data_IF_124326676666
#
_entry.id   IF_124326676666
#
_cell.length_a   1.000
_cell.length_b   1.000
_cell.length_c   1.000
_cell.angle_alpha   90.00
_cell.angle_beta   90.00
_cell.angle_gamma   90.00
#
_symmetry.space_group_name_H-M   'P 1'
#
loop_
_entity.id
_entity.type
_entity.pdbx_description
1 polymer ?
#
# COMPACT_ATOMS: atom_id res chain seq x y z
N UNK A 1 -62.92 -73.84 -31.69
CA UNK A 1 -62.78 -72.69 -31.70
C UNK A 1 -61.49 -71.94 -30.51
N UNK A 2 -60.62 -71.64 -31.31
CA UNK A 2 -59.23 -71.51 -30.36
C UNK A 2 -59.01 -70.11 -29.85
N UNK A 3 -58.95 -69.41 -28.94
CA UNK A 3 -58.44 -68.18 -28.49
C UNK A 3 -57.48 -67.73 -28.91
N UNK A 4 -56.74 -66.95 -29.03
CA UNK A 4 -55.49 -66.84 -29.10
C UNK A 4 -54.97 -65.81 -27.55
N UNK A 5 -54.31 -65.75 -26.95
CA UNK A 5 -53.80 -64.65 -26.21
C UNK A 5 -53.22 -63.26 -26.72
N UNK A 6 -54.16 -61.92 -25.85
CA UNK A 6 -53.55 -60.56 -26.14
C UNK A 6 -52.29 -60.42 -25.59
N UNK A 7 -51.13 -60.19 -26.14
CA UNK A 7 -49.88 -59.51 -25.64
C UNK A 7 -49.80 -58.64 -25.10
N UNK A 8 -49.91 -57.81 -24.27
CA UNK A 8 -49.47 -57.08 -23.13
C UNK A 8 -47.81 -55.93 -23.37
N UNK A 9 -47.93 -54.52 -24.34
CA UNK A 9 -46.65 -54.25 -24.90
C UNK A 9 -46.46 -53.22 -23.45
N UNK A 10 -45.47 -53.85 -22.84
CA UNK A 10 -44.54 -53.25 -21.79
C UNK A 10 -44.13 -51.63 -22.57
N UNK A 11 -44.07 -50.25 -22.60
CA UNK A 11 -43.58 -49.66 -22.97
C UNK A 11 -42.16 -48.81 -21.91
N UNK A 12 -41.62 -48.66 -21.89
CA UNK A 12 -40.35 -48.61 -21.02
C UNK A 12 -39.80 -47.01 -21.69
N UNK A 13 -40.19 -46.26 -20.73
CA UNK A 13 -39.82 -45.02 -20.87
C UNK A 13 -38.44 -44.54 -20.26
N UNK A 14 -37.38 -44.62 -20.89
CA UNK A 14 -35.79 -44.18 -20.91
C UNK A 14 -35.91 -42.92 -20.50
N UNK A 15 -35.92 -42.21 -18.79
CA UNK A 15 -35.26 -40.91 -18.55
C UNK A 15 -33.79 -40.88 -19.06
N UNK A 16 -33.56 -39.66 -19.77
CA UNK A 16 -32.22 -39.31 -20.18
C UNK A 16 -32.00 -38.27 -19.57
N UNK A 17 -31.15 -38.81 -18.38
CA UNK A 17 -30.88 -37.60 -17.20
C UNK A 17 -29.69 -37.15 -17.92
N UNK A 18 -29.33 -36.33 -18.86
CA UNK A 18 -28.25 -35.03 -19.20
C UNK A 18 -27.68 -34.66 -17.90
N UNK A 19 -26.21 -34.88 -17.56
CA UNK A 19 -25.56 -34.07 -16.30
C UNK A 19 -25.11 -32.59 -17.45
N UNK A 20 -25.78 -31.57 -16.29
CA UNK A 20 -25.38 -30.26 -15.83
C UNK A 20 -24.30 -30.52 -15.70
N UNK A 21 -23.26 -30.01 -16.54
CA UNK A 21 -22.21 -30.05 -16.72
C UNK A 21 -22.09 -28.39 -16.05
N UNK A 22 -21.95 -28.00 -14.52
CA UNK A 22 -21.23 -26.85 -14.51
C UNK A 22 -19.93 -26.41 -15.14
N UNK A 23 -19.54 -26.25 -16.24
CA UNK A 23 -18.40 -25.14 -16.66
C UNK A 23 -17.76 -24.27 -15.35
N UNK A 24 -17.60 -24.83 -14.10
CA UNK A 24 -16.84 -23.77 -13.64
C UNK A 24 -16.17 -23.08 -14.79
N UNK A 25 -16.67 -21.60 -15.19
CA UNK A 25 -15.50 -20.54 -15.96
C UNK A 25 -14.27 -20.77 -14.99
N UNK A 26 -13.42 -21.01 -15.96
CA UNK A 26 -11.77 -20.75 -15.43
C UNK A 26 -11.51 -19.36 -15.31
N UNK A 27 -11.59 -19.20 -14.50
CA UNK A 27 -10.84 -17.71 -14.72
C UNK A 27 -9.68 -16.80 -15.30
N UNK A 28 -9.69 -16.98 -16.64
CA UNK A 28 -8.55 -16.63 -17.34
C UNK A 28 -7.24 -15.95 -16.54
N UNK A 29 -6.35 -16.47 -16.35
CA UNK A 29 -5.42 -15.79 -15.29
C UNK A 29 -4.76 -14.71 -16.55
N UNK A 30 -5.51 -13.36 -16.15
CA UNK A 30 -4.93 -12.26 -16.38
C UNK A 30 -3.53 -11.98 -16.14
N UNK A 31 -2.93 -11.83 -17.66
CA UNK A 31 -1.72 -11.07 -17.11
C UNK A 31 -1.71 -9.76 -16.48
N UNK A 32 -0.72 -9.21 -15.53
CA UNK A 32 -1.00 -7.83 -14.92
C UNK A 32 -0.15 -7.05 -15.79
N UNK A 33 -0.37 -5.64 -15.42
CA UNK A 33 0.69 -4.23 -16.10
C UNK A 33 1.74 -5.14 -16.12
N UNK A 34 2.80 -5.06 -14.95
CA UNK A 34 3.72 -5.69 -15.27
C UNK A 34 4.33 -6.71 -16.80
N UNK A 35 3.46 -7.53 -17.07
CA UNK A 35 3.91 -8.79 -18.31
C UNK A 35 3.01 -7.91 -19.41
N UNK A 36 2.03 -6.73 -19.46
CA UNK A 36 1.74 -6.70 -20.75
C UNK A 36 2.13 -5.45 -20.82
N UNK A 37 2.58 -4.46 -20.13
CA UNK A 37 3.37 -3.08 -20.03
C UNK A 37 1.83 -2.04 -20.04
N UNK A 38 1.16 -2.59 -19.92
CA UNK A 38 -0.42 -2.07 -19.94
C UNK A 38 -0.75 -1.55 -18.61
N UNK A 39 -0.97 -0.19 -18.23
CA UNK A 39 -1.40 0.30 -16.82
C UNK A 39 -2.23 1.35 -17.47
N UNK A 40 -3.90 0.06 -16.33
CA UNK A 40 -5.08 0.80 -16.79
C UNK A 40 -5.03 2.30 -16.24
N UNK A 41 -5.64 3.25 -16.90
CA UNK A 41 -5.95 4.21 -16.68
C UNK A 41 -7.74 4.99 -16.59
N UNK A 42 -7.95 4.66 -15.44
CA UNK A 42 -9.40 4.61 -14.70
C UNK A 42 -10.39 6.29 -15.12
N UNK A 43 -9.40 7.25 -15.04
CA UNK A 43 -10.13 8.40 -15.41
C UNK A 43 -10.83 8.26 -17.10
N UNK A 44 -9.86 8.02 -17.58
CA UNK A 44 -10.10 8.14 -19.18
C UNK A 44 -10.56 6.71 -19.68
N UNK A 45 -11.23 5.99 -18.63
CA UNK A 45 -12.02 4.78 -18.99
C UNK A 45 -13.52 5.22 -18.35
N UNK A 46 -13.46 6.61 -17.27
CA UNK A 46 -14.63 7.35 -16.69
C UNK A 46 -14.99 8.15 -17.60
N UNK A 47 -14.32 8.33 -18.79
CA UNK A 47 -14.31 9.87 -20.02
C UNK A 47 -13.75 10.97 -19.79
N UNK A 48 -12.93 11.21 -19.09
CA UNK A 48 -11.92 12.21 -19.01
C UNK A 48 -10.97 12.09 -20.19
N UNK A 49 -10.68 12.87 -20.49
CA UNK A 49 -9.54 12.90 -21.36
C UNK A 49 -8.02 12.87 -20.82
N UNK A 50 -6.83 12.44 -21.46
CA UNK A 50 -5.72 12.20 -20.82
C UNK A 50 -5.29 13.36 -20.73
N UNK A 51 -5.20 14.83 -21.12
CA UNK A 51 -4.41 15.59 -21.11
C UNK A 51 -5.42 16.93 -19.52
N UNK A 52 -6.66 16.39 -19.35
CA UNK A 52 -7.09 16.32 -17.90
C UNK A 52 -6.69 15.67 -16.77
N UNK A 53 -6.50 14.65 -17.32
CA UNK A 53 -5.83 13.30 -16.54
C UNK A 53 -4.47 14.40 -15.85
N UNK A 54 -3.71 14.54 -16.50
CA UNK A 54 -2.10 15.07 -16.80
C UNK A 54 -2.47 16.23 -16.02
N UNK A 55 -3.20 17.25 -16.58
CA UNK A 55 -2.99 18.41 -15.58
C UNK A 55 -3.79 18.55 -14.25
N UNK A 56 -4.43 17.66 -13.76
CA UNK A 56 -5.53 17.35 -12.17
C UNK A 56 -4.17 16.93 -11.03
N UNK A 57 -3.02 15.70 -11.98
CA UNK A 57 -1.81 15.57 -11.54
C UNK A 57 -0.79 16.90 -11.28
N UNK A 58 -0.64 17.16 -12.29
CA UNK A 58 0.38 18.39 -12.60
C UNK A 58 0.34 19.24 -11.16
N UNK A 59 -1.47 19.38 -11.68
CA UNK A 59 -1.52 20.63 -10.55
C UNK A 59 -1.85 20.30 -8.89
N UNK A 60 -2.32 19.41 -8.90
CA UNK A 60 -2.18 18.70 -7.19
C UNK A 60 -0.63 18.63 -6.81
N UNK A 61 0.56 17.87 -7.42
CA UNK A 61 1.76 18.02 -7.40
C UNK A 61 2.38 19.41 -7.19
N UNK A 62 1.98 20.56 -7.85
CA UNK A 62 2.49 21.69 -7.73
C UNK A 62 1.98 22.22 -6.32
N UNK A 63 0.39 22.10 -6.08
CA UNK A 63 -0.11 22.57 -4.74
C UNK A 63 0.42 21.75 -3.66
N UNK A 64 0.75 20.67 -4.01
CA UNK A 64 1.24 19.66 -2.13
C UNK A 64 3.24 19.78 -2.22
N UNK A 65 3.44 19.84 -3.29
CA UNK A 65 5.31 20.20 -3.10
C UNK A 65 5.35 21.75 -2.95
N UNK A 66 5.41 22.74 -4.31
CA UNK A 66 5.26 23.88 -4.28
C UNK A 66 4.37 25.06 -4.38
N UNK A 67 3.51 24.57 -3.30
CA UNK A 67 2.18 25.52 -3.13
C UNK A 67 2.23 26.57 -2.01
N UNK A 68 1.70 27.31 -1.48
CA UNK A 68 1.35 28.36 -0.83
C UNK A 68 2.08 26.89 0.89
N UNK A 69 3.07 27.54 2.04
CA UNK A 69 3.64 26.74 2.44
C UNK A 69 2.77 26.56 4.10
N UNK A 70 1.75 27.88 4.22
CA UNK A 70 0.55 28.05 4.82
C UNK A 70 -0.29 27.07 4.86
N UNK A 71 -1.07 26.79 3.89
CA UNK A 71 -2.24 26.20 3.51
C UNK A 71 -2.40 24.97 2.73
N UNK A 72 -1.16 25.01 1.65
CA UNK A 72 -1.25 23.79 0.64
C UNK A 72 -0.07 22.74 0.85
N UNK A 73 1.18 23.24 0.93
CA UNK A 73 2.14 22.45 0.77
C UNK A 73 2.71 21.68 1.76
N UNK A 74 2.78 20.23 1.11
CA UNK A 74 3.42 19.50 2.57
C UNK A 74 5.05 18.90 2.54
N UNK A 75 5.71 19.45 1.25
CA UNK A 75 7.33 19.75 1.25
C UNK A 75 7.69 20.68 1.46
N UNK A 76 8.76 20.80 2.30
CA UNK A 76 9.49 21.93 2.95
C UNK A 76 10.92 21.66 2.51
N UNK A 77 11.64 22.30 2.05
CA UNK A 77 13.55 22.41 2.10
C UNK A 77 13.75 22.39 3.57
N UNK A 78 14.89 22.22 3.49
CA UNK A 78 15.69 21.90 5.19
C UNK A 78 17.23 22.66 5.07
N UNK A 79 17.12 23.53 3.80
CA UNK A 79 19.19 23.59 3.59
C UNK A 79 19.42 22.46 2.68
N UNK A 80 20.91 22.81 2.79
CA UNK A 80 21.88 21.81 2.13
C UNK A 80 23.01 21.35 3.06
N UNK A 81 23.77 20.05 2.08
CA UNK A 81 24.85 19.66 3.31
C UNK A 81 25.66 18.81 1.77
N UNK A 82 26.83 18.47 2.39
CA UNK A 82 27.91 17.59 1.25
C UNK A 82 27.11 16.97 0.21
N UNK A 83 25.87 16.34 0.86
CA UNK A 83 25.10 15.19 -0.48
C UNK A 83 24.06 16.11 -1.12
N UNK A 84 24.13 17.84 -1.51
CA UNK A 84 23.46 18.71 -1.54
C UNK A 84 21.76 19.19 -1.09
N UNK A 85 21.15 19.12 -2.25
CA UNK A 85 19.74 19.91 -0.48
C UNK A 85 19.02 18.70 0.07
N UNK A 86 18.49 19.46 1.13
CA UNK A 86 17.70 18.73 2.07
C UNK A 86 16.21 19.00 1.92
N UNK A 87 15.19 18.25 2.12
CA UNK A 87 13.65 18.42 2.12
C UNK A 87 13.07 17.40 2.84
N UNK A 88 12.18 17.61 3.28
CA UNK A 88 11.19 17.09 4.13
C UNK A 88 9.44 17.06 3.61
N UNK A 89 8.85 16.37 4.00
CA UNK A 89 7.69 15.99 3.72
C UNK A 89 6.87 16.38 5.18
N UNK A 90 6.25 17.40 5.92
CA UNK A 90 5.82 17.94 7.13
C UNK A 90 4.31 17.34 7.43
N UNK A 91 4.42 16.31 8.23
CA UNK A 91 2.79 16.35 9.00
C UNK A 91 2.52 17.34 9.79
N UNK A 92 1.70 18.74 9.22
CA UNK A 92 1.88 19.65 10.24
C UNK A 92 0.41 19.28 11.23
N UNK A 93 -0.59 18.64 10.94
CA UNK A 93 -1.08 18.27 11.95
C UNK A 93 -0.72 17.86 13.69
N UNK A 94 0.32 16.88 13.66
CA UNK A 94 1.43 16.38 14.44
C UNK A 94 2.57 16.92 14.38
N UNK A 95 3.31 17.88 13.59
CA UNK A 95 3.93 18.82 13.75
C UNK A 95 5.60 17.80 13.89
N UNK A 96 5.43 16.93 12.72
CA UNK A 96 6.36 16.35 12.55
C UNK A 96 6.75 15.49 11.20
N UNK A 97 7.77 14.41 11.27
CA UNK A 97 8.09 14.26 9.84
C UNK A 97 8.09 12.95 10.03
N UNK A 98 7.40 11.86 9.27
CA UNK A 98 7.38 10.69 9.44
C UNK A 98 8.21 10.00 8.00
N UNK A 99 8.87 9.02 8.61
CA UNK A 99 9.20 7.62 7.47
C UNK A 99 7.94 7.71 6.62
N UNK A 100 6.70 7.24 6.76
CA UNK A 100 5.94 7.31 5.79
C UNK A 100 5.76 7.99 4.84
N UNK A 101 5.80 9.94 5.34
CA UNK A 101 5.14 10.88 4.52
C UNK A 101 7.21 10.85 3.24
N UNK A 102 7.83 10.78 4.72
CA UNK A 102 9.26 10.63 3.37
C UNK A 102 9.79 9.97 2.12
N UNK A 103 8.78 8.62 2.15
CA UNK A 103 9.12 7.67 1.57
C UNK A 103 7.78 7.74 0.49
N UNK A 104 7.05 8.02 0.77
CA UNK A 104 5.82 8.72 -0.01
C UNK A 104 6.01 9.43 -0.92
N UNK A 105 6.44 10.73 -0.65
CA UNK A 105 7.05 11.40 -1.16
C UNK A 105 8.03 11.27 -2.34
N UNK A 106 9.38 10.50 -1.99
CA UNK A 106 10.14 9.52 -2.51
C UNK A 106 9.46 9.05 -3.85
N UNK A 107 8.12 8.01 -3.28
CA UNK A 107 7.92 7.71 -4.46
C UNK A 107 6.82 8.57 -5.65
N UNK A 108 6.73 9.18 -4.90
CA UNK A 108 5.73 10.23 -5.99
C UNK A 108 6.85 10.94 -6.78
N UNK A 109 7.62 11.79 -6.36
CA UNK A 109 8.27 11.79 -7.41
C UNK A 109 9.03 11.23 -8.47
N UNK A 110 9.84 10.37 -7.77
CA UNK A 110 10.03 9.00 -8.92
C UNK A 110 9.02 9.08 -10.16
N UNK A 111 7.77 8.22 -9.64
CA UNK A 111 6.69 8.15 -10.86
C UNK A 111 6.34 9.31 -11.70
N UNK A 112 6.52 10.78 -10.99
CA UNK A 112 6.56 12.35 -11.70
C UNK A 112 7.91 12.59 -12.41
N UNK A 113 9.07 12.03 -12.52
CA UNK A 113 10.45 12.20 -13.19
C UNK A 113 10.72 13.35 -12.06
N UNK A 114 10.68 13.89 -10.81
CA UNK A 114 11.29 15.00 -10.12
C UNK A 114 12.59 14.15 -9.36
N UNK A 115 13.34 14.12 -9.95
CA UNK A 115 14.92 14.25 -9.04
C UNK A 115 15.05 14.86 -8.10
N UNK A 116 15.37 16.33 -8.26
CA UNK A 116 15.52 17.06 -7.18
C UNK A 116 14.76 16.96 -6.15
N UNK A 117 13.39 16.73 -6.37
CA UNK A 117 12.89 16.45 -4.84
C UNK A 117 13.19 15.16 -4.57
N UNK A 118 13.13 14.37 -5.35
CA UNK A 118 13.85 13.07 -4.98
C UNK A 118 14.77 12.80 -3.77
N UNK A 119 15.82 13.39 -4.75
CA UNK A 119 17.08 13.33 -4.07
C UNK A 119 17.21 14.29 -2.79
N UNK A 120 16.61 15.56 -2.33
CA UNK A 120 16.43 16.28 -1.33
C UNK A 120 15.72 15.82 -0.24
N UNK A 121 14.43 14.57 -0.53
CA UNK A 121 14.10 13.53 0.30
C UNK A 121 15.03 12.69 0.86
N UNK A 122 15.47 12.15 -0.07
CA UNK A 122 16.73 10.88 0.02
C UNK A 122 17.63 11.40 1.38
N UNK A 123 18.13 12.54 0.62
CA UNK A 123 19.27 13.02 1.53
C UNK A 123 18.71 13.69 2.95
N UNK A 124 17.47 13.92 3.18
CA UNK A 124 17.13 14.42 4.19
C UNK A 124 16.99 12.87 5.23
N UNK A 125 16.26 12.08 4.80
CA UNK A 125 15.97 10.59 5.14
C UNK A 125 17.25 9.96 6.06
N UNK A 126 18.50 10.24 5.18
CA UNK A 126 19.86 9.38 5.58
C UNK A 126 20.51 10.23 6.65
N UNK A 127 20.07 11.79 6.64
CA UNK A 127 21.00 12.32 7.26
C UNK A 127 20.20 12.50 8.60
N UNK A 128 19.04 12.59 8.84
CA UNK A 128 18.22 12.88 10.04
C UNK A 128 17.40 11.51 10.79
N UNK A 129 17.50 10.96 9.50
CA UNK A 129 16.48 9.31 10.48
C UNK A 129 17.14 8.24 10.56
N UNK A 130 18.07 7.95 9.75
CA UNK A 130 19.03 6.65 9.56
C UNK A 130 19.73 6.59 10.76
N UNK A 131 19.67 5.02 11.78
CA UNK A 131 20.78 4.93 12.64
C UNK A 131 21.76 4.47 11.86
N UNK A 132 22.87 5.03 12.07
CA UNK A 132 24.08 4.34 10.89
C UNK A 132 25.15 3.53 11.92
N UNK A 133 24.89 3.70 13.55
CA UNK A 133 25.44 3.32 14.39
C UNK A 133 25.07 1.76 14.72
N UNK A 134 26.28 0.89 14.40
CA UNK A 134 26.12 -0.65 14.36
C UNK A 134 25.73 -1.14 15.89
N UNK A 135 25.73 -0.35 17.25
CA UNK A 135 25.26 -0.65 18.77
C UNK A 135 23.92 -0.01 18.61
N UNK A 136 23.41 0.59 18.20
CA UNK A 136 21.93 1.34 18.22
C UNK A 136 20.67 0.32 17.32
N UNK A 137 19.71 0.51 18.72
CA UNK A 137 18.95 -1.13 18.39
C UNK A 137 17.75 -0.83 17.02
N UNK A 138 18.04 0.20 16.23
CA UNK A 138 17.57 0.76 15.26
C UNK A 138 18.67 0.66 14.02
N UNK A 139 19.88 0.25 14.08
CA UNK A 139 20.87 0.37 13.13
C UNK A 139 20.61 -0.14 11.62
N UNK A 140 20.57 0.60 10.87
CA UNK A 140 19.98 0.11 9.36
C UNK A 140 18.87 0.86 9.33
N UNK A 141 18.01 1.06 10.01
CA UNK A 141 16.48 1.38 9.70
C UNK A 141 16.55 3.34 10.16
N UNK A 142 15.11 3.63 9.88
CA UNK A 142 14.82 5.51 10.25
C UNK A 142 13.72 4.87 11.31
N UNK A 143 14.10 6.35 12.27
CA UNK A 143 13.26 6.96 12.93
C UNK A 143 11.78 6.81 12.12
N UNK A 144 10.72 6.56 12.51
CA UNK A 144 9.43 6.90 12.14
C UNK A 144 9.32 8.11 12.51
N UNK A 145 9.55 8.80 13.50
CA UNK A 145 9.59 10.22 13.51
C UNK A 145 10.29 10.92 14.46
N UNK A 146 10.68 11.98 13.68
CA UNK A 146 11.27 13.39 14.05
C UNK A 146 10.98 14.52 13.64
N UNK A 147 11.65 15.52 14.81
CA UNK A 147 11.03 17.01 14.56
C UNK A 147 11.51 17.39 13.14
N UNK A 148 11.03 18.55 12.60
CA UNK A 148 11.00 19.50 11.41
C UNK A 148 12.80 20.00 11.73
N UNK A 149 13.86 19.94 12.81
CA UNK A 149 14.96 20.41 12.43
C UNK A 149 15.74 19.03 12.81
N UNK A 150 15.17 17.58 12.29
CA UNK A 150 15.76 16.58 12.74
C UNK A 150 16.36 15.58 14.36
N UNK A 151 15.76 16.31 14.85
CA UNK A 151 15.57 15.56 16.33
C UNK A 151 14.65 14.30 16.36
N UNK A 152 15.08 13.06 16.63
CA UNK A 152 14.00 12.45 16.75
C UNK A 152 12.92 12.28 17.68
N UNK A 153 11.71 12.25 17.68
CA UNK A 153 10.61 12.16 18.18
C UNK A 153 10.51 10.11 18.99
N UNK A 154 11.31 9.66 18.03
CA UNK A 154 11.03 7.97 17.84
C UNK A 154 11.75 7.59 17.80
N UNK A 155 12.62 6.63 17.54
CA UNK A 155 13.55 6.22 16.71
C UNK A 155 13.41 4.53 16.63
N UNK A 156 12.24 4.08 16.93
CA UNK A 156 11.25 2.63 16.51
C UNK A 156 11.41 3.20 15.01
N UNK A 157 11.61 1.47 14.16
CA UNK A 157 11.24 2.07 12.40
C UNK A 157 9.82 1.67 12.76
N UNK A 158 8.82 2.08 11.29
CA UNK A 158 7.94 1.96 10.42
C UNK A 158 7.72 1.06 9.88
N UNK A 159 7.75 -0.53 9.43
CA UNK A 159 7.96 -0.89 8.36
C UNK A 159 7.93 -0.38 6.72
N UNK A 160 6.23 0.31 6.84
CA UNK A 160 6.51 1.06 5.41
C UNK A 160 6.72 2.10 4.66
N UNK A 161 7.44 2.78 6.16
CA UNK A 161 8.25 3.70 5.69
C UNK A 161 9.84 3.01 4.88
N UNK A 162 10.43 1.77 5.47
CA UNK A 162 11.33 1.44 4.84
C UNK A 162 11.12 0.75 3.26
N UNK A 163 9.95 -0.10 3.56
CA UNK A 163 9.33 -0.82 2.07
C UNK A 163 9.12 0.31 0.80
N UNK A 164 8.62 1.22 0.99
CA UNK A 164 8.25 2.68 0.40
C UNK A 164 10.10 3.09 0.19
N UNK A 165 10.91 3.26 0.77
CA UNK A 165 12.34 3.67 0.79
C UNK A 165 12.90 2.78 -0.43
N UNK A 166 12.72 1.31 -0.14
CA UNK A 166 13.52 0.19 -1.06
C UNK A 166 12.91 0.12 -2.20
N UNK A 167 11.70 0.46 -2.44
CA UNK A 167 10.92 0.32 -3.89
C UNK A 167 11.23 1.90 -4.55
N UNK A 168 11.04 2.61 -3.95
CA UNK A 168 11.39 3.65 -4.46
C UNK A 168 12.64 4.08 -5.24
N UNK A 169 13.69 3.23 -4.20
CA UNK A 169 15.66 3.71 -4.68
C UNK A 169 15.95 2.75 -5.89
N UNK A 170 15.29 1.76 -5.91
CA UNK A 170 14.90 0.53 -6.96
C UNK A 170 14.43 1.12 -8.53
N UNK A 171 13.45 2.31 -7.81
CA UNK A 171 12.66 2.74 -9.26
C UNK A 171 13.46 4.06 -9.80
N UNK A 172 14.32 4.52 -8.49
CA UNK A 172 15.36 6.08 -9.16
C UNK A 172 16.30 4.83 -9.89
N UNK A 173 17.22 4.00 -9.37
CA UNK A 173 18.07 3.33 -9.95
C UNK A 173 17.87 2.67 -10.98
N UNK A 174 16.71 2.32 -11.72
CA UNK A 174 16.20 2.27 -12.98
C UNK A 174 15.97 3.31 -14.14
N UNK A 175 15.14 4.32 -13.27
CA UNK A 175 14.97 5.93 -13.93
C UNK A 175 16.10 6.82 -14.38
N UNK A 176 17.13 6.43 -13.54
CA UNK A 176 17.98 7.90 -13.61
C UNK A 176 19.24 7.16 -13.32
N UNK A 177 19.43 5.75 -13.36
CA UNK A 177 20.93 5.58 -12.79
C UNK A 177 21.45 5.68 -11.70
N UNK A 178 22.83 4.53 -11.06
CA UNK A 178 23.32 5.43 -9.87
C UNK A 178 24.58 6.04 -9.72
N UNK A 179 24.51 6.76 -8.50
CA UNK A 179 25.46 7.56 -8.75
C UNK A 179 26.08 7.35 -7.70
N UNK A 180 26.80 8.60 -7.09
CA UNK A 180 28.33 7.99 -5.92
C UNK A 180 27.43 8.02 -4.58
N UNK A 181 27.91 7.54 -3.65
CA UNK A 181 27.97 7.83 -2.00
C UNK A 181 26.06 7.43 -1.65
N UNK A 182 25.62 8.10 -1.07
CA UNK A 182 23.82 7.81 -0.97
C UNK A 182 22.93 7.84 -2.27
N UNK A 183 23.24 8.74 -3.36
CA UNK A 183 22.81 8.41 -4.87
C UNK A 183 23.38 7.31 -5.08
N UNK A 184 24.05 5.97 -5.29
CA UNK A 184 23.87 5.13 -5.65
C UNK A 184 22.75 4.38 -4.85
N UNK A 185 21.71 4.34 -5.46
CA UNK A 185 19.86 4.05 -5.18
C UNK A 185 19.95 2.54 -4.99
N UNK A 186 20.48 1.83 -5.90
CA UNK A 186 20.55 0.23 -5.79
C UNK A 186 21.12 -0.42 -4.93
N UNK A 187 22.75 -0.08 -4.79
CA UNK A 187 23.29 -0.27 -3.60
C UNK A 187 22.47 0.18 -1.94
N UNK A 188 21.74 1.43 -2.06
CA UNK A 188 21.05 1.59 -0.94
C UNK A 188 20.19 1.14 -0.80
N UNK A 189 18.80 0.59 -1.48
CA UNK A 189 17.99 -0.32 -2.00
C UNK A 189 18.13 -1.76 -0.86
N UNK A 190 19.33 -2.15 -1.68
CA UNK A 190 19.91 -3.62 -1.72
C UNK A 190 20.38 -3.31 -0.01
N UNK A 191 21.20 -2.97 0.80
CA UNK A 191 21.49 -2.41 2.03
C UNK A 191 19.90 -2.62 2.83
N UNK A 192 18.80 -1.70 2.56
CA UNK A 192 17.98 -1.25 3.36
C UNK A 192 17.01 -3.11 3.87
N UNK A 193 17.14 -3.69 1.95
CA UNK A 193 15.87 -4.82 2.08
C UNK A 193 16.93 -6.13 2.69
N UNK A 194 18.25 -5.74 2.98
CA UNK A 194 19.02 -6.88 3.69
C UNK A 194 18.81 -7.22 4.78
N UNK A 195 18.51 -5.58 6.23
CA UNK A 195 18.56 -5.04 6.56
C UNK A 195 17.16 -5.57 7.50
N UNK A 196 15.96 -5.12 6.62
CA UNK A 196 14.81 -5.56 6.80
C UNK A 196 14.45 -7.30 7.17
N UNK A 197 15.33 -8.07 6.49
CA UNK A 197 15.11 -9.36 6.48
C UNK A 197 15.94 -9.90 7.54
N UNK A 198 17.83 -9.68 7.17
CA UNK A 198 18.77 -10.48 8.09
C UNK A 198 19.22 -9.99 9.62
N UNK A 199 18.43 -8.77 9.85
CA UNK A 199 18.78 -7.84 11.12
C UNK A 199 19.05 -9.12 12.47
N UNK A 200 20.12 -8.91 12.84
CA UNK A 200 19.97 -9.77 14.54
C UNK A 200 19.74 -8.54 15.78
N UNK A 201 19.12 -9.41 16.22
CA UNK A 201 18.62 -8.48 17.59
C UNK A 201 19.89 -7.97 18.37
N UNK A 202 19.31 -6.19 18.02
CA UNK A 202 20.36 -5.28 18.96
C UNK A 202 19.49 -4.82 20.14
N UNK A 203 20.04 -4.53 21.24
CA UNK A 203 19.70 -3.98 22.31
C UNK A 203 20.88 -2.73 22.85
N UNK A 204 19.99 -1.75 22.60
CA UNK A 204 20.85 -0.42 23.20
C UNK A 204 19.22 1.00 23.51
N UNK A 205 20.21 1.83 23.81
CA UNK A 205 19.23 3.51 24.56
C UNK A 205 18.75 3.83 23.10
N UNK A 206 17.29 4.14 22.97
CA UNK A 206 16.56 5.28 22.42
C UNK A 206 16.11 6.57 23.02
N UNK A 207 15.76 7.10 22.52
CA UNK A 207 14.81 8.92 23.18
C UNK A 207 13.76 8.59 24.17
N UNK A 208 13.46 7.15 23.33
CA UNK A 208 12.32 6.55 24.33
C UNK A 208 12.82 5.22 25.16
N UNK A 209 13.81 5.09 25.59
CA UNK A 209 14.43 3.88 26.43
C UNK A 209 15.22 2.95 25.98
N UNK A 210 15.27 1.98 26.69
CA UNK A 210 15.65 0.58 26.23
C UNK A 210 15.04 0.39 25.15
N UNK A 211 15.54 0.01 24.29
CA UNK A 211 14.65 -0.82 23.15
C UNK A 211 15.64 -2.24 22.62
N UNK A 212 15.05 -3.23 22.50
CA UNK A 212 16.04 -4.56 21.76
C UNK A 212 15.18 -4.90 20.42
N UNK A 213 15.54 -4.57 18.90
CA UNK A 213 14.47 -4.32 17.45
C UNK A 213 16.12 -6.20 16.90
N UNK A 214 15.05 -6.28 16.02
CA UNK A 214 15.66 -7.28 15.39
C UNK A 214 15.07 -6.68 14.04
N UNK A 215 14.63 -8.32 12.68
CA UNK A 215 14.36 -8.16 11.67
C UNK A 215 12.75 -7.52 11.63
N UNK A 216 12.52 -6.42 10.40
CA UNK A 216 11.05 -6.50 10.31
C UNK A 216 10.33 -7.64 9.67
N UNK A 217 10.95 -8.92 9.03
CA UNK A 217 9.86 -9.63 8.74
C UNK A 217 9.96 -10.69 9.56
N UNK A 218 8.59 -11.19 9.96
CA UNK A 218 8.31 -12.29 11.33
C UNK A 218 8.98 -13.89 10.36
N UNK A 219 9.57 -14.32 10.94
CA UNK A 219 9.83 -15.32 10.02
C UNK A 219 9.50 -17.07 9.79
N UNK A 220 8.62 -17.63 10.55
CA UNK A 220 7.67 -18.45 10.94
C UNK A 220 6.60 -17.96 10.21
N UNK A 221 5.82 -16.86 9.72
CA UNK A 221 5.01 -16.42 8.89
C UNK A 221 5.03 -16.09 7.54
N UNK A 222 6.48 -15.76 7.76
CA UNK A 222 6.75 -14.48 6.37
C UNK A 222 6.26 -13.28 6.44
N UNK A 223 5.80 -12.83 7.32
CA UNK A 223 5.14 -11.82 7.25
C UNK A 223 5.96 -10.33 7.78
N UNK A 224 5.57 -9.38 7.31
CA UNK A 224 5.66 -8.58 7.83
C UNK A 224 5.30 -8.05 9.15
N UNK A 225 6.40 -7.29 10.23
CA UNK A 225 5.96 -7.11 11.72
C UNK A 225 5.18 -5.65 11.85
N UNK A 226 4.83 -5.37 12.85
CA UNK A 226 4.18 -3.38 13.01
C UNK A 226 5.21 -2.95 13.54
N UNK A 227 6.65 -3.53 14.39
CA UNK A 227 7.72 -2.89 14.48
C UNK A 227 8.34 -4.00 14.73
N UNK A 228 10.08 -3.92 14.45
CA UNK A 228 11.43 -4.44 14.79
C UNK A 228 11.15 -4.60 16.20
N UNK A 229 10.66 -3.97 17.21
CA UNK A 229 10.92 -3.92 18.57
C UNK A 229 10.16 -5.19 19.34
N UNK A 230 10.93 -5.64 20.09
CA UNK A 230 10.40 -6.94 20.58
C UNK A 230 9.71 -7.13 21.48
N UNK A 231 9.34 -5.94 22.10
CA UNK A 231 8.16 -5.47 23.01
C UNK A 231 6.53 -5.56 22.11
N UNK A 232 6.85 -5.40 21.16
CA UNK A 232 5.73 -5.00 20.00
C UNK A 232 5.43 -5.94 18.35
N UNK A 233 6.12 -6.48 18.41
CA UNK A 233 6.98 -7.47 17.86
C UNK A 233 5.61 -8.63 16.91
N UNK A 234 5.12 -8.78 17.92
CA UNK A 234 3.82 -10.17 17.66
C UNK A 234 2.57 -9.96 17.25
N UNK A 235 2.62 -8.96 16.47
CA UNK A 235 1.93 -8.40 15.34
C UNK A 235 1.75 -8.04 14.83
N UNK A 236 1.02 -7.85 13.22
CA UNK A 236 1.08 -6.79 12.18
C UNK A 236 0.04 -5.57 11.84
N UNK A 237 0.26 -4.60 10.67
CA UNK A 237 -0.64 -4.18 10.34
C UNK A 237 -0.72 -4.23 8.88
N UNK A 238 -2.17 -4.50 8.63
CA UNK A 238 -2.96 -4.64 7.25
C UNK A 238 -2.45 -3.69 6.42
N UNK A 239 -2.17 -2.71 6.51
CA UNK A 239 -1.52 -1.58 5.91
C UNK A 239 -0.47 -1.88 5.14
N UNK A 240 0.85 -2.33 6.47
CA UNK A 240 2.13 -2.88 5.59
C UNK A 240 2.28 -3.99 4.67
N UNK A 241 1.41 -4.55 4.59
CA UNK A 241 1.44 -6.36 3.57
C UNK A 241 1.04 -5.00 1.71
N UNK A 242 2.41 -5.45 1.26
CA UNK A 242 2.85 -5.06 0.30
C UNK A 242 3.46 -5.89 -0.78
N UNK A 243 2.49 -7.05 -1.13
CA UNK A 243 2.36 -7.98 -2.19
C UNK A 243 3.26 -7.41 -3.14
N UNK A 244 2.63 -6.36 -4.06
CA UNK A 244 3.33 -5.71 -5.27
C UNK A 244 4.62 -5.35 -5.34
N UNK A 245 5.26 -4.86 -3.91
CA UNK A 245 6.76 -4.51 -3.84
C UNK A 245 7.64 -6.08 -3.52
N UNK A 246 6.77 -6.97 -2.79
CA UNK A 246 7.45 -8.18 -2.76
C UNK A 246 7.77 -8.91 -3.74
N UNK A 247 6.75 -9.23 -4.99
CA UNK A 247 6.96 -9.60 -5.92
C UNK A 247 8.14 -8.93 -6.65
N UNK A 248 7.94 -7.27 -6.86
CA UNK A 248 9.07 -6.49 -7.34
C UNK A 248 10.48 -7.13 -6.38
N UNK A 249 10.50 -7.38 -5.60
CA UNK A 249 11.92 -7.41 -4.92
C UNK A 249 12.36 -9.12 -5.30
N UNK A 250 11.19 -10.14 -5.46
CA UNK A 250 11.35 -11.68 -5.42
C UNK A 250 12.20 -10.92 -7.43
N UNK A 251 11.97 -10.42 -7.84
CA UNK A 251 12.79 -10.37 -9.61
C UNK A 251 13.96 -9.53 -9.38
N UNK A 252 14.06 -8.67 -8.80
CA UNK A 252 14.94 -7.54 -9.10
C UNK A 252 15.73 -7.05 -7.83
N UNK A 253 15.62 -7.68 -6.28
CA UNK A 253 16.22 -7.74 -5.21
C UNK A 253 17.32 -8.89 -5.14
N UNK A 254 18.42 -8.64 -4.06
CA UNK A 254 19.48 -9.57 -4.09
C UNK A 254 18.72 -11.34 -4.31
N UNK A 255 19.69 -12.16 -5.11
CA UNK A 255 19.66 -13.10 -5.37
C UNK A 255 19.06 -14.61 -4.29
N UNK A 256 20.12 -14.25 -3.26
CA UNK A 256 19.51 -15.23 -1.94
C UNK A 256 18.52 -14.84 -1.13
N UNK A 257 17.62 -13.91 -1.75
CA UNK A 257 16.27 -13.45 -0.44
C UNK A 257 15.24 -13.32 -1.72
N UNK A 258 15.23 -13.70 -2.89
CA UNK A 258 14.34 -13.96 -3.88
C UNK A 258 13.61 -14.73 -3.49
N UNK A 259 13.40 -15.90 -3.65
CA UNK A 259 12.44 -17.06 -2.72
C UNK A 259 11.61 -16.56 -1.59
N UNK A 260 12.06 -15.86 -0.40
CA UNK A 260 11.65 -15.57 0.44
C UNK A 260 10.58 -14.14 -0.25
N UNK A 261 11.03 -13.29 -0.54
CA UNK A 261 10.29 -12.66 -1.06
C UNK A 261 9.12 -12.60 -1.96
N UNK A 262 9.70 -13.96 -3.17
CA UNK A 262 7.85 -14.70 -3.72
C UNK A 262 7.08 -15.13 -2.51
N UNK A 263 7.60 -15.49 -1.37
CA UNK A 263 7.07 -16.39 -0.75
C UNK A 263 6.24 -15.34 0.54
N UNK A 264 7.05 -14.27 1.19
CA UNK A 264 6.21 -13.03 1.68
C UNK A 264 5.00 -12.68 0.79
N UNK A 265 4.53 -12.71 -0.25
CA UNK A 265 3.93 -11.79 -1.17
C UNK A 265 3.01 -12.91 -1.07
N UNK A 266 3.20 -14.31 -1.59
CA UNK A 266 2.20 -14.91 -1.17
C UNK A 266 1.34 -15.33 -0.20
N UNK A 267 2.70 -14.86 1.18
CA UNK A 267 1.45 -14.55 2.61
C UNK A 267 0.64 -13.60 2.73
N UNK A 268 1.13 -12.45 2.14
CA UNK A 268 0.15 -11.50 2.50
C UNK A 268 -1.21 -11.31 1.79
N UNK A 269 -0.96 -12.19 0.44
CA UNK A 269 -2.18 -12.74 -0.09
C UNK A 269 -3.07 -13.37 0.12
N UNK A 270 -2.78 -14.42 1.24
CA UNK A 270 -3.15 -15.13 2.29
C UNK A 270 -4.21 -14.69 3.08
N UNK A 271 -3.08 -13.44 3.82
CA UNK A 271 -3.45 -12.71 5.17
C UNK A 271 -4.85 -11.58 4.73
N UNK A 272 -4.73 -11.21 3.56
CA UNK A 272 -5.71 -10.06 3.02
C UNK A 272 -7.00 -10.82 3.18
N UNK A 273 -7.44 -12.05 2.59
CA UNK A 273 -8.34 -13.06 2.65
C UNK A 273 -8.76 -13.35 3.88
N UNK A 274 -7.89 -13.06 5.20
CA UNK A 274 -8.51 -13.93 6.81
C UNK A 274 -8.36 -12.24 7.49
N UNK A 275 -7.74 -11.25 6.96
CA UNK A 275 -7.92 -9.51 7.58
C UNK A 275 -9.18 -8.97 7.30
N UNK A 276 -9.67 -8.79 6.11
CA UNK A 276 -10.55 -8.31 5.85
C UNK A 276 -12.09 -9.31 6.45
N UNK A 277 -12.91 -8.18 6.39
CA UNK A 277 -14.01 -8.80 7.44
C UNK A 277 -15.02 -9.37 5.82
N UNK A 278 -15.64 -10.88 6.68
CA UNK A 278 -16.44 -10.78 5.10
C UNK A 278 -17.40 -10.68 4.48
N UNK A 279 -18.04 -9.89 5.59
CA UNK A 279 -19.22 -9.00 4.99
C UNK A 279 -19.12 -7.72 4.47
N UNK A 280 -18.09 -6.50 4.87
CA UNK A 280 -17.50 -5.39 4.97
C UNK A 280 -16.54 -5.57 4.28
N UNK A 281 -15.70 -6.00 3.90
CA UNK A 281 -14.34 -5.81 3.56
C UNK A 281 -13.60 -5.13 3.88
N UNK A 282 -13.66 -4.46 5.00
CA UNK A 282 -13.13 -4.03 6.38
C UNK A 282 -11.82 -5.00 7.01
N UNK A 283 -10.59 -4.44 6.65
CA UNK A 283 -9.71 -5.12 7.40
C UNK A 283 -9.38 -3.94 8.79
N UNK A 284 -8.98 -4.52 9.79
CA UNK A 284 -8.28 -3.53 11.24
C UNK A 284 -7.45 -3.05 10.61
N UNK A 285 -6.78 -1.44 11.78
CA UNK A 285 -5.85 -1.17 11.50
C UNK A 285 -4.41 -2.40 12.23
N UNK A 286 -4.47 -3.13 13.23
CA UNK A 286 -4.03 -3.89 13.85
C UNK A 286 -4.47 -5.51 13.78
N UNK A 287 -3.32 -6.16 13.46
CA UNK A 287 -4.07 -7.49 13.62
C UNK A 287 -3.27 -9.03 13.78
N UNK A 288 -2.96 -9.63 14.35
CA UNK A 288 -2.54 -10.79 14.77
C UNK A 288 -2.09 -11.85 13.32
N UNK A 289 -0.78 -12.55 13.35
CA UNK A 289 -0.33 -13.01 11.84
C UNK A 289 -0.86 -14.03 11.51
N UNK A 290 -2.48 -15.07 12.02
CA UNK A 290 -3.75 -14.93 11.78
C UNK A 290 -4.44 -14.58 10.94
N UNK A 291 -4.70 -12.68 11.23
CA UNK A 291 -5.54 -12.16 10.54
C UNK A 291 -6.28 -11.40 11.47
N UNK A 292 -6.87 -12.02 12.84
CA UNK A 292 -7.73 -11.41 13.68
C UNK A 292 -7.42 -10.37 14.08
N UNK A 293 -8.32 -9.21 14.30
CA UNK A 293 -8.09 -7.71 14.79
C UNK A 293 -7.07 -7.80 16.34
N UNK A 294 -6.50 -7.08 16.08
CA UNK A 294 -5.59 -6.90 17.43
C UNK A 294 -5.54 -5.61 17.97
N UNK A 295 -6.45 -5.60 19.52
CA UNK A 295 -6.65 -4.29 20.46
C UNK A 295 -5.21 -3.71 20.75
N UNK A 296 -4.75 -2.82 20.54
CA UNK A 296 -3.20 -2.35 21.04
C UNK A 296 -3.70 -1.61 22.52
N UNK A 297 -2.90 -1.86 23.55
CA UNK A 297 -2.84 -1.31 25.12
C UNK A 297 -3.31 0.48 24.55
N UNK A 298 -2.49 1.36 23.74
CA UNK A 298 -2.07 2.42 23.50
C UNK A 298 -3.10 3.17 22.62
N UNK A 299 -4.10 2.05 21.68
CA UNK A 299 -4.84 2.31 20.60
C UNK A 299 -5.92 1.16 20.63
N UNK A 300 -6.61 1.47 21.64
CA UNK A 300 -7.98 0.37 21.92
C UNK A 300 -8.73 0.23 20.49
N UNK A 301 -8.89 1.32 19.58
CA UNK A 301 -9.81 1.23 18.41
C UNK A 301 -8.66 0.94 17.13
N UNK A 302 -7.32 0.01 17.52
CA UNK A 302 -6.67 -0.66 16.75
C UNK A 302 -7.11 -2.36 15.93
N UNK A 303 -8.23 -2.60 16.37
CA UNK A 303 -8.78 -3.57 16.20
C UNK A 303 -10.11 -3.24 14.83
N UNK A 304 -10.24 -2.13 14.84
CA UNK A 304 -11.23 -1.72 13.85
C UNK A 304 -10.66 -0.99 12.88
N UNK A 305 -11.63 -0.49 11.48
CA UNK A 305 -11.25 0.58 10.29
C UNK A 305 -11.04 1.79 10.74
N UNK A 306 -9.81 2.00 10.53
CA UNK A 306 -9.82 3.56 10.67
C UNK A 306 -8.45 3.64 9.90
N UNK A 307 -7.86 5.03 9.86
CA UNK A 307 -6.36 5.73 9.28
C UNK A 307 -5.93 5.00 8.26
N UNK A 308 -4.52 3.73 9.13
CA UNK A 308 -3.59 3.23 8.38
C UNK A 308 -4.67 2.10 7.43
N UNK A 309 -5.49 1.42 8.31
CA UNK A 309 -6.64 0.54 6.89
C UNK A 309 -7.10 0.81 5.86
N UNK A 310 -7.14 1.79 6.11
CA UNK A 310 -7.41 2.73 4.42
C UNK A 310 -6.35 2.30 3.32
N UNK A 311 -5.68 2.34 3.59
CA UNK A 311 -4.18 1.45 2.72
C UNK A 311 -4.26 0.15 2.32
N UNK A 312 -4.86 -0.80 3.43
CA UNK A 312 -5.05 -1.90 2.83
C UNK A 312 -5.20 -2.25 1.42
N UNK A 313 -6.78 -1.35 0.82
CA UNK A 313 -7.54 -1.67 -0.34
C UNK A 313 -6.22 -1.33 -1.13
N UNK A 314 -5.78 -0.40 -1.56
CA UNK A 314 -4.80 0.10 -2.22
C UNK A 314 -3.76 -1.17 -2.87
N UNK A 315 -3.58 -1.57 -1.42
CA UNK A 315 -2.50 -2.81 -1.44
C UNK A 315 -2.54 -3.88 -2.09
N UNK A 316 -3.89 -4.45 -1.97
CA UNK A 316 -4.26 -5.77 -2.60
C UNK A 316 -4.78 -5.07 -4.40
N UNK A 317 -5.39 -4.14 -3.98
CA UNK A 317 -5.49 -3.67 -5.88
C UNK A 317 -4.45 -3.33 -6.76
N UNK A 318 -3.53 -2.27 -6.33
CA UNK A 318 -2.25 -2.65 -6.88
C UNK A 318 -1.40 -3.80 -7.06
N UNK A 319 -1.51 -4.83 -6.23
CA UNK A 319 -0.58 -5.92 -6.35
C UNK A 319 -1.88 -7.03 -7.49
N UNK A 320 -3.32 -6.84 -7.37
CA UNK A 320 -3.51 -7.47 -8.47
C UNK A 320 -3.63 -6.83 -10.15
N UNK A 321 -3.65 -5.14 -10.20
CA UNK A 321 -3.20 -4.35 -10.96
C UNK A 321 -1.77 -4.94 -11.88
N UNK A 322 -0.30 -4.81 -10.93
CA UNK A 322 0.37 -4.88 -11.33
C UNK A 322 0.67 -6.84 -11.39
N UNK A 323 0.51 -7.54 -10.95
CA UNK A 323 0.59 -9.05 -11.43
C UNK A 323 -0.02 -9.81 -11.51
N UNK A 324 -1.36 -9.31 -11.18
CA UNK A 324 -2.73 -10.45 -11.92
C UNK A 324 -2.94 -11.65 -11.44
N UNK A 325 -2.13 -12.17 -10.16
CA UNK A 325 -1.97 -13.44 -9.44
C UNK A 325 -2.80 -13.80 -8.25
N UNK A 326 -3.92 -13.40 -7.76
CA UNK A 326 -4.78 -13.51 -6.72
C UNK A 326 -6.31 -12.92 -7.37
N UNK A 327 -6.99 -14.19 -8.14
CA UNK A 327 -8.21 -13.37 -8.33
C UNK A 327 -9.11 -12.96 -7.19
N UNK A 328 -8.67 -13.48 -5.94
CA UNK A 328 -9.70 -13.05 -4.96
C UNK A 328 -9.39 -12.11 -4.09
N UNK A 329 -8.76 -10.79 -4.72
CA UNK A 329 -8.54 -9.27 -4.67
C UNK A 329 -9.33 -8.46 -4.79
N UNK A 330 -9.93 -9.18 -6.14
CA UNK A 330 -11.35 -8.62 -6.96
C UNK A 330 -12.55 -8.54 -5.81
N UNK A 331 -12.37 -9.78 -5.41
CA UNK A 331 -13.63 -10.14 -4.74
C UNK A 331 -13.67 -9.02 -3.33
N UNK A 332 -12.29 -8.92 -2.43
CA UNK A 332 -12.05 -7.72 -1.47
C UNK A 332 -12.58 -6.53 -2.12
N UNK A 333 -12.26 -6.01 -3.15
CA UNK A 333 -12.95 -4.31 -3.53
C UNK A 333 -14.07 -4.20 -3.83
N UNK A 334 -14.50 -5.53 -4.73
CA UNK A 334 -15.65 -5.21 -4.70
C UNK A 334 -16.82 -5.25 -3.56
N UNK A 335 -16.29 -6.25 -2.62
CA UNK A 335 -16.87 -6.43 -1.30
C UNK A 335 -16.95 -5.00 -0.78
N UNK A 336 -15.49 -4.18 -0.18
CA UNK A 336 -15.43 -2.67 0.47
C UNK A 336 -16.52 -1.87 -0.01
N UNK A 337 -16.13 -2.20 -1.66
CA UNK A 337 -16.93 -0.93 -2.75
C UNK A 337 -18.26 -0.93 -2.13
N UNK A 338 -18.76 -1.83 -2.12
CA UNK A 338 -20.09 -2.19 -1.90
C UNK A 338 -20.78 -1.85 -0.50
N UNK A 339 -19.82 -2.30 0.90
CA UNK A 339 -19.71 -1.35 2.18
C UNK A 339 -19.87 -0.17 1.82
N UNK A 340 -19.12 0.41 1.40
CA UNK A 340 -18.96 2.39 1.21
C UNK A 340 -19.78 3.23 0.36
N UNK A 341 -20.37 2.36 -0.54
CA UNK A 341 -21.69 2.69 -1.73
C UNK A 341 -22.98 2.72 -0.56
N UNK A 342 -22.96 1.92 0.08
CA UNK A 342 -24.34 1.58 0.98
C UNK A 342 -24.41 2.57 2.50
N UNK A 343 -23.03 3.33 2.60
CA UNK A 343 -22.98 4.30 3.48
C UNK A 343 -23.27 5.70 2.83
N UNK A 344 -22.93 5.78 1.49
CA UNK A 344 -23.35 7.39 0.93
C UNK A 344 -21.91 7.94 0.33
N UNK A 345 -21.53 7.41 -1.44
CA UNK A 345 -20.48 7.99 -1.86
C UNK A 345 -20.01 9.05 -1.53
N UNK A 346 -20.78 9.75 -1.16
CA UNK A 346 -20.30 11.58 -0.89
C UNK A 346 -20.42 12.17 0.74
N UNK A 347 -20.55 10.96 1.61
CA UNK A 347 -21.07 11.21 3.35
C UNK A 347 -20.54 10.18 4.06
N UNK A 348 -19.97 8.90 3.69
CA UNK A 348 -19.55 8.16 4.48
C UNK A 348 -18.90 8.55 5.69
N UNK A 349 -18.26 8.21 6.55
CA UNK A 349 -17.18 8.26 7.95
C UNK A 349 -16.41 7.64 7.75
N UNK A 350 -15.03 7.95 8.02
CA UNK A 350 -13.90 7.72 8.04
C UNK A 350 -13.08 6.58 8.83
N UNK A 351 -14.06 6.19 10.58
CA UNK A 351 -13.68 5.23 11.23
C UNK A 351 -15.39 4.06 11.85
N UNK A 352 -14.94 2.82 10.90
CA UNK A 352 -15.95 1.79 11.03
C UNK A 352 -15.07 0.75 11.99
N UNK A 353 -16.20 0.14 13.30
CA UNK A 353 -16.24 -1.15 13.36
C UNK A 353 -15.95 -2.35 11.92
N UNK A 354 -15.11 -3.35 12.52
CA UNK A 354 -15.32 -4.16 10.89
C UNK A 354 -16.47 -5.00 10.72
N UNK A 355 -17.62 -5.00 11.39
CA UNK A 355 -19.40 -5.00 11.08
C UNK A 355 -19.71 -3.93 10.69
N UNK A 356 -19.25 -2.43 10.61
CA UNK A 356 -19.85 -1.73 9.64
C UNK A 356 -20.72 -0.86 10.49
N UNK A 357 -20.16 -0.74 12.12
CA UNK A 357 -20.47 0.60 12.69
C UNK A 357 -20.14 1.68 12.92
N UNK A 358 -20.24 2.59 12.48
CA UNK A 358 -19.29 4.34 12.00
C UNK A 358 -19.30 4.81 13.58
N UNK A 359 -18.32 5.31 13.72
CA UNK A 359 -17.49 6.13 14.88
C UNK A 359 -16.61 7.49 14.58
N UNK A 360 -16.27 7.56 13.24
CA UNK A 360 -15.58 8.27 12.71
C UNK A 360 -16.65 8.96 11.69
N UNK A 361 -16.98 10.78 11.70
CA UNK A 361 -17.96 11.53 10.94
C UNK A 361 -17.39 11.82 10.00
N UNK A 362 -16.10 12.36 9.67
CA UNK A 362 -15.25 12.96 8.53
C UNK A 362 -15.23 12.41 7.44
N UNK A 363 -15.36 13.12 6.04
CA UNK A 363 -15.15 12.52 4.76
C UNK A 363 -13.91 12.52 4.40
N UNK A 364 -13.11 11.74 5.20
CA UNK A 364 -11.75 12.02 4.73
C UNK A 364 -11.27 11.70 3.36
N UNK A 365 -10.46 12.81 2.30
CA UNK A 365 -9.81 12.78 1.14
C UNK A 365 -9.40 11.75 1.17
N UNK A 366 -8.36 11.26 2.00
CA UNK A 366 -7.53 9.98 1.97
C UNK A 366 -7.72 8.60 1.65
N UNK A 367 -9.60 8.28 2.87
CA UNK A 367 -10.25 7.24 2.53
C UNK A 367 -11.06 7.40 1.05
N UNK A 368 -10.90 8.42 0.24
CA UNK A 368 -11.97 8.58 -0.68
C UNK A 368 -10.70 8.11 -1.94
N UNK A 369 -9.64 8.68 -2.14
CA UNK A 369 -8.41 8.08 -2.93
C UNK A 369 -8.57 6.89 -2.41
N UNK A 370 -7.95 6.24 -1.36
CA UNK A 370 -7.82 4.41 -1.16
C UNK A 370 -9.20 3.81 -1.64
N UNK A 371 -10.48 4.23 -1.72
CA UNK A 371 -11.65 3.46 -2.61
C UNK A 371 -11.72 3.78 -3.58
N UNK A 372 -11.18 4.76 -4.36
CA UNK A 372 -11.03 5.17 -5.56
C UNK A 372 -9.84 3.81 -6.22
N UNK A 373 -8.83 3.88 -5.52
CA UNK A 373 -7.79 2.54 -6.14
C UNK A 373 -7.79 1.05 -6.07
N UNK A 374 -8.91 0.99 -4.87
CA UNK A 374 -9.42 -0.73 -5.12
C UNK A 374 -10.52 -0.59 -6.93
N UNK A 375 -10.52 0.21 -7.08
CA UNK A 375 -11.08 0.52 -8.53
C UNK A 375 -10.26 -1.03 -9.35
N UNK A 376 -9.16 -0.43 -9.47
CA UNK A 376 -7.96 -1.40 -9.83
C UNK A 376 -8.19 -3.08 -10.12
N UNK A 377 -8.62 -3.16 -9.17
CA UNK A 377 -9.29 -5.00 -8.61
C UNK A 377 -10.66 -5.30 -9.02
N UNK A 378 -11.11 -4.30 -8.52
CA UNK A 378 -12.70 -4.29 -8.54
C UNK A 378 -13.45 -4.80 -9.48
N UNK A 379 -14.69 -5.16 -9.71
CA UNK A 379 -15.18 -5.80 -11.01
C UNK A 379 -16.85 -5.10 -11.26
N UNK A 380 -16.92 -4.94 -10.43
CA UNK A 380 -18.25 -4.59 -10.41
C UNK A 380 -18.70 -3.10 -10.81
N UNK A 381 -19.71 -2.66 -11.86
CA UNK A 381 -20.05 -1.27 -12.69
C UNK A 381 -19.48 -0.08 -11.25
N UNK A 382 -20.10 -0.36 -10.18
CA UNK A 382 -19.76 0.78 -8.95
C UNK A 382 -18.29 1.16 -9.33
N UNK A 383 -17.35 0.61 -8.97
CA UNK A 383 -16.17 1.00 -9.04
C UNK A 383 -15.54 2.41 -9.94
N UNK A 384 -16.54 2.76 -10.82
CA UNK A 384 -16.57 3.75 -11.63
C UNK A 384 -16.65 4.76 -11.20
N UNK A 385 -18.01 5.17 -9.79
CA UNK A 385 -18.82 5.67 -8.96
C UNK A 385 -17.20 6.74 -8.40
N UNK A 386 -16.86 5.41 -7.55
CA UNK A 386 -15.08 5.61 -6.83
C UNK A 386 -14.49 6.62 -7.46
N UNK A 387 -14.08 6.38 -8.82
CA UNK A 387 -13.05 7.13 -9.56
C UNK A 387 -13.85 8.35 -9.78
N UNK A 388 -15.33 8.75 -9.92
CA UNK A 388 -15.16 9.70 -10.08
C UNK A 388 -15.51 10.49 -8.58
N UNK A 389 -15.57 10.00 -7.48
CA UNK A 389 -15.68 10.40 -6.26
C UNK A 389 -14.33 11.43 -6.11
N UNK A 390 -12.95 10.35 -6.48
CA UNK A 390 -11.31 10.87 -6.24
C UNK A 390 -11.45 12.22 -7.58
N UNK A 391 -12.00 12.12 -9.01
CA UNK A 391 -11.69 12.92 -9.73
C UNK A 391 -12.59 14.10 -9.40
N UNK A 392 -13.81 14.34 -8.40
CA UNK A 392 -14.47 15.72 -7.98
C UNK A 392 -13.72 16.18 -6.38
N UNK A 393 -13.01 15.35 -5.86
CA UNK A 393 -12.34 15.62 -4.59
C UNK A 393 -11.36 16.76 -4.91
N UNK A 394 -11.38 18.12 -4.13
CA UNK A 394 -10.47 18.71 -4.48
C UNK A 394 -8.96 18.63 -3.59
N UNK A 395 -7.89 18.85 -4.36
CA UNK A 395 -6.76 18.65 -3.14
C UNK A 395 -6.60 18.97 -2.24
N UNK A 396 -6.36 18.53 -0.96
CA UNK A 396 -6.47 18.44 0.18
C UNK A 396 -5.72 20.03 0.83
N UNK A 397 -6.38 20.55 1.72
CA UNK A 397 -5.43 21.69 1.90
C UNK A 397 -5.57 22.04 4.28
N UNK A 398 -5.13 23.08 4.44
CA UNK A 398 -5.17 23.35 5.59
C UNK A 398 -4.17 22.23 6.92
N UNK A 399 -4.73 22.15 7.65
CA UNK A 399 -4.15 21.27 9.19
C UNK A 399 -3.49 19.81 9.21
N UNK A 400 -4.56 19.41 8.36
CA UNK A 400 -4.36 17.70 8.02
C UNK A 400 -4.30 17.09 6.88
N UNK A 401 -3.57 18.54 5.80
CA UNK A 401 -3.58 18.08 4.33
C UNK A 401 -2.34 17.19 4.09
N UNK A 402 -1.88 16.69 5.58
CA UNK A 402 -0.51 15.69 5.07
C UNK A 402 -0.75 14.37 4.28
N UNK A 403 -1.58 13.65 5.50
CA UNK A 403 -2.11 12.34 5.16
C UNK A 403 -2.99 12.02 4.22
N UNK A 404 -4.03 13.01 4.10
CA UNK A 404 -5.13 13.10 3.07
C UNK A 404 -4.36 13.46 1.64
N UNK A 405 -2.99 14.67 1.55
CA UNK A 405 -2.39 14.77 0.45
C UNK A 405 -1.48 14.05 -0.23
N UNK A 406 -1.38 13.08 0.40
CA UNK A 406 -0.15 11.67 0.37
C UNK A 406 -0.67 10.89 -0.24
N UNK A 407 -1.93 10.23 0.22
CA UNK A 407 -3.07 9.15 -0.09
C UNK A 407 -3.32 9.70 -1.33
N UNK A 408 -4.24 10.87 -1.52
CA UNK A 408 -4.56 11.44 -2.96
C UNK A 408 -3.51 11.83 -4.26
N UNK A 409 -2.88 12.19 -3.79
CA UNK A 409 -1.50 11.70 -5.07
C UNK A 409 -1.09 10.58 -5.54
N UNK A 410 -0.82 9.63 -4.29
CA UNK A 410 -0.88 8.45 -5.09
C UNK A 410 -1.84 7.78 -5.46
N UNK A 411 -2.96 7.92 -5.37
CA UNK A 411 -4.17 7.57 -5.83
C UNK A 411 -4.56 8.09 -7.09
N UNK A 412 -4.30 9.48 -7.71
CA UNK A 412 -4.37 9.84 -8.95
C UNK A 412 -3.02 9.55 -9.54
N UNK A 413 -2.55 9.36 -9.40
CA UNK A 413 -1.02 8.10 -10.05
C UNK A 413 -1.35 6.69 -10.37
N UNK A 414 -1.66 6.11 -9.20
CA UNK A 414 -2.48 4.50 -9.58
C UNK A 414 -3.59 4.36 -10.77
N UNK A 415 -4.77 5.66 -10.46
CA UNK A 415 -5.85 5.48 -11.10
C UNK A 415 -5.63 5.87 -12.46
N UNK A 416 -4.53 6.99 -13.06
CA UNK A 416 -4.38 7.17 -13.95
C UNK A 416 -3.19 6.60 -15.05
N UNK A 417 -2.87 5.36 -14.27
CA UNK A 417 -2.07 4.57 -15.13
C UNK A 417 -0.51 5.07 -15.01
N UNK A 418 -0.34 6.17 -14.20
CA UNK A 418 1.29 6.36 -14.33
C UNK A 418 2.13 5.94 -12.70
N UNK A 419 1.57 5.13 -12.11
CA UNK A 419 2.45 4.49 -11.07
C UNK A 419 3.02 3.32 -11.87
N UNK A 420 4.06 3.52 -12.72
CA UNK A 420 4.76 2.36 -13.12
C UNK A 420 5.99 1.73 -12.49
N UNK A 421 5.78 0.37 -12.49
CA UNK A 421 7.15 -0.04 -11.81
C UNK A 421 8.35 -0.11 -12.76
N UNK A 422 9.38 0.75 -12.68
CA UNK A 422 10.72 0.45 -12.90
C UNK A 422 11.83 -0.77 -12.97
N UNK A 423 11.63 -1.05 -13.66
CA UNK A 423 12.89 -2.36 -13.51
C UNK A 423 14.65 -1.79 -13.65
N UNK A 424 15.24 -2.25 -12.74
CA UNK A 424 16.85 -1.90 -12.83
C UNK A 424 17.32 -2.78 -14.48
N UNK A 425 17.86 -2.18 -14.83
CA UNK A 425 18.79 -3.10 -16.42
C UNK A 425 19.78 -3.64 -15.82
#
# INVERSE_FOLDING_TARGET
MKILPVSKLTVWSALLVLPVFCRAAELAQTSGAVATGHYRNLFVEAGHSSQEVTAKIDSAFQQLFHGDPNTQAVYFPAGTNANRPLAYIHDLGNKDVRSEGMSYGMMIAVQLNKKTEFDALWNRARTCMYHASSNHPAYGYFSWSTMTNGTPNDEMPAPDGEEYFVTSLYFAAARWGNGAGIHNYQAEANRVLGDMRHRQLITGSTVKGLMTAGSLFEPDHIMVRFTPDIKNWNHTDPSYHLPAFYEFWARCGPKADREFWAQAAAASREFFQRAAHPATGLAPDYANFDGTPWAAPWNPHSADFQYDSWRTAMNWSVDWSWWGKDARERQLSDRLQAFFESKGLSSYGNRFTLVGNQFGNDHATGLVAMNAVASLAATHPRARQFVEALWNTPVPTGQWRYYDGMLYLLALLHCSGEFHVWTPQ
#
